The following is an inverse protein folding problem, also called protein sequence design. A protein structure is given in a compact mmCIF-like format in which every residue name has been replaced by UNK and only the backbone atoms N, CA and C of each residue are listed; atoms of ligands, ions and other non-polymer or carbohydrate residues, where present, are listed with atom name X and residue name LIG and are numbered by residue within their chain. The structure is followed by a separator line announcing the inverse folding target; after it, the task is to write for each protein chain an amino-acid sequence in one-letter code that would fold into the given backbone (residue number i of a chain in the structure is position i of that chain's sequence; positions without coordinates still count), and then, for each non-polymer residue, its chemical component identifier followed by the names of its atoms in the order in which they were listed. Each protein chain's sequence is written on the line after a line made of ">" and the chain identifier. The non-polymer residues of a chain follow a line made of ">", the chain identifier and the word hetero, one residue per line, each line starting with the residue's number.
data_IF_220073053458
#
_entry.id   IF_220073053458
#
_cell.length_a   1.000
_cell.length_b   1.000
_cell.length_c   1.000
_cell.angle_alpha   90.00
_cell.angle_beta   90.00
_cell.angle_gamma   90.00
#
_symmetry.space_group_name_H-M   'P 1'
#
loop_
_entity.id
_entity.type
_entity.pdbx_description
1 polymer ?
#
# COMPACT_ATOMS: atom_id res chain seq x y z
N UNK A 1 39.51 -9.82 -21.58
CA UNK A 1 38.48 -10.23 -20.18
C UNK A 1 38.32 -8.88 -19.32
N UNK A 2 37.28 -8.07 -19.97
CA UNK A 2 36.89 -7.31 -19.17
C UNK A 2 34.89 -6.32 -20.12
N UNK A 3 34.01 -7.11 -19.14
CA UNK A 3 32.99 -6.90 -19.86
C UNK A 3 32.21 -5.56 -19.58
N UNK A 4 32.06 -4.55 -20.33
CA UNK A 4 31.47 -3.54 -19.89
C UNK A 4 30.52 -3.76 -20.75
N UNK A 5 29.36 -3.95 -19.66
CA UNK A 5 27.79 -3.65 -20.01
C UNK A 5 27.52 -2.48 -20.44
N UNK A 6 27.24 -2.70 -21.57
CA UNK A 6 26.28 -1.65 -22.38
C UNK A 6 25.20 -1.34 -22.08
N UNK A 7 25.18 -0.54 -20.90
CA UNK A 7 24.49 0.08 -19.89
C UNK A 7 23.25 1.01 -20.16
N UNK A 8 22.14 0.44 -21.31
CA UNK A 8 21.11 1.21 -21.85
C UNK A 8 21.18 2.10 -20.75
N UNK A 9 21.69 3.66 -20.98
CA UNK A 9 21.34 5.26 -20.96
C UNK A 9 20.37 5.41 -21.19
N UNK A 10 19.10 5.20 -20.79
CA UNK A 10 17.89 5.94 -20.50
C UNK A 10 18.40 7.24 -20.87
N UNK A 11 18.17 8.14 -21.64
CA UNK A 11 17.85 9.83 -21.44
C UNK A 11 17.07 9.94 -21.11
N UNK A 12 16.59 10.53 -19.66
CA UNK A 12 16.04 11.20 -19.05
C UNK A 12 15.26 11.76 -19.76
N UNK A 13 13.87 11.84 -20.24
CA UNK A 13 13.26 12.35 -20.42
C UNK A 13 12.81 14.15 -19.97
N UNK A 14 13.28 13.76 -18.58
CA UNK A 14 13.25 14.96 -17.91
C UNK A 14 14.47 15.95 -17.02
N UNK A 15 14.74 16.61 -17.58
CA UNK A 15 15.55 17.67 -16.38
C UNK A 15 15.72 16.95 -14.81
N UNK A 16 16.80 16.78 -14.80
CA UNK A 16 17.14 16.19 -13.34
C UNK A 16 16.41 16.97 -12.40
N UNK A 17 16.32 18.49 -12.52
CA UNK A 17 16.14 19.77 -11.44
C UNK A 17 14.41 19.60 -11.54
N UNK A 18 13.66 18.84 -12.77
CA UNK A 18 12.51 18.44 -12.56
C UNK A 18 12.21 17.39 -11.59
N UNK A 19 13.09 16.29 -11.71
CA UNK A 19 13.14 15.24 -10.60
C UNK A 19 13.19 15.37 -9.26
N UNK A 20 13.97 16.32 -9.26
CA UNK A 20 14.27 16.97 -7.44
C UNK A 20 13.15 17.65 -7.07
N UNK A 21 12.40 18.47 -8.31
CA UNK A 21 11.55 18.98 -8.09
C UNK A 21 10.24 18.32 -7.49
N UNK A 22 10.20 17.34 -8.34
CA UNK A 22 8.98 16.14 -7.97
C UNK A 22 9.06 15.53 -6.72
N UNK A 23 10.34 14.96 -6.61
CA UNK A 23 10.57 13.77 -5.78
C UNK A 23 10.44 15.01 -4.14
N UNK A 24 11.22 16.46 -4.03
CA UNK A 24 11.47 16.90 -2.76
C UNK A 24 10.53 18.06 -3.00
N UNK A 25 9.74 18.30 -4.11
CA UNK A 25 8.65 19.60 -3.60
C UNK A 25 7.12 18.63 -3.39
N UNK A 26 6.85 17.74 -4.24
CA UNK A 26 5.84 16.94 -4.26
C UNK A 26 5.94 16.35 -2.78
N UNK A 27 6.90 15.56 -2.86
CA UNK A 27 6.82 14.93 -1.67
C UNK A 27 6.66 15.96 -0.22
N UNK A 28 7.30 17.10 0.09
CA UNK A 28 7.46 17.84 0.93
C UNK A 28 5.38 18.35 1.51
N UNK A 29 5.46 18.98 0.37
CA UNK A 29 3.78 19.36 -0.03
C UNK A 29 2.41 18.19 0.70
N UNK A 30 2.97 16.95 0.33
CA UNK A 30 2.44 16.12 0.96
C UNK A 30 2.55 15.68 1.97
N UNK A 31 3.65 15.17 2.29
CA UNK A 31 4.07 15.62 4.27
C UNK A 31 3.45 16.42 4.86
N UNK A 32 3.56 17.53 4.41
CA UNK A 32 3.38 18.91 5.43
C UNK A 32 1.93 18.47 5.52
N UNK A 33 1.29 18.27 4.40
CA UNK A 33 -0.54 18.52 4.00
C UNK A 33 -0.74 17.15 5.13
N UNK A 34 -0.43 15.87 5.28
CA UNK A 34 -0.71 14.93 5.74
C UNK A 34 -0.38 15.34 7.57
N UNK A 35 0.50 15.98 7.89
CA UNK A 35 1.20 16.51 9.07
C UNK A 35 -0.14 17.33 9.92
N UNK A 36 -0.71 18.30 8.26
CA UNK A 36 -1.52 19.31 9.13
C UNK A 36 -2.80 18.84 9.05
N UNK A 37 -3.35 17.48 8.99
CA UNK A 37 -4.22 17.05 8.56
C UNK A 37 -4.22 15.95 10.04
N UNK A 38 -3.15 15.11 10.31
CA UNK A 38 -3.16 14.83 11.67
C UNK A 38 -2.92 15.64 13.19
N UNK A 39 -2.31 16.65 12.69
CA UNK A 39 -2.33 17.80 14.07
C UNK A 39 -3.99 18.02 13.49
N UNK A 40 -5.04 18.33 13.05
CA UNK A 40 -6.15 18.89 12.75
C UNK A 40 -7.06 17.99 13.48
N UNK A 41 -7.28 16.43 12.89
CA UNK A 41 -7.53 15.15 13.38
C UNK A 41 -7.51 15.24 14.99
N UNK A 42 -6.27 15.20 15.62
CA UNK A 42 -5.61 15.53 17.25
C UNK A 42 -6.53 16.35 17.72
N UNK A 43 -5.96 17.64 17.45
CA UNK A 43 -6.85 18.88 17.95
C UNK A 43 -8.62 18.73 17.88
N UNK A 44 -9.25 18.75 17.06
CA UNK A 44 -10.70 18.96 16.59
C UNK A 44 -11.62 17.55 17.15
N UNK A 45 -10.89 16.48 16.95
CA UNK A 45 -11.52 14.97 17.19
C UNK A 45 -11.52 14.63 18.52
N UNK A 46 -10.44 15.02 19.41
CA UNK A 46 -9.91 14.46 20.53
C UNK A 46 -9.49 13.14 20.72
N UNK A 47 -8.87 12.65 19.60
CA UNK A 47 -8.06 11.28 19.27
C UNK A 47 -7.16 10.91 19.86
N UNK A 48 -7.01 10.39 21.39
CA UNK A 48 -5.94 10.31 22.00
C UNK A 48 -5.79 8.62 21.30
N UNK A 49 -4.16 9.02 20.82
CA UNK A 49 -3.59 7.93 19.57
C UNK A 49 -3.03 6.80 20.97
N UNK A 50 -3.79 5.91 21.30
CA UNK A 50 -3.58 4.90 22.41
C UNK A 50 -3.02 3.62 21.18
N UNK A 51 -1.82 2.85 21.80
CA UNK A 51 -1.52 1.70 21.16
C UNK A 51 -2.50 0.96 20.32
N UNK A 52 -3.93 0.85 21.24
CA UNK A 52 -5.03 -0.35 20.97
C UNK A 52 -5.47 0.84 19.73
N UNK A 53 -6.18 2.00 19.66
CA UNK A 53 -6.52 2.48 18.42
C UNK A 53 -5.22 2.76 17.35
N UNK A 54 -4.30 2.31 17.42
CA UNK A 54 -3.49 2.76 16.71
C UNK A 54 -3.41 1.30 15.08
N UNK A 55 -3.82 0.06 16.57
CA UNK A 55 -3.66 -1.17 16.01
C UNK A 55 -4.76 -2.00 15.74
N UNK A 56 -6.05 -1.81 16.23
CA UNK A 56 -7.27 -2.22 16.14
C UNK A 56 -8.70 -1.32 16.17
N UNK A 57 -8.25 0.37 15.77
CA UNK A 57 -9.16 1.22 15.75
C UNK A 57 -10.16 1.02 17.17
N UNK A 58 -9.96 0.15 18.26
CA UNK A 58 -11.26 -0.35 18.98
C UNK A 58 -12.38 -1.12 18.57
N UNK A 59 -11.91 -1.52 17.22
CA UNK A 59 -13.00 -2.66 16.47
C UNK A 59 -13.85 -1.48 16.23
N UNK A 60 -13.93 -0.12 15.96
CA UNK A 60 -14.63 1.25 16.10
C UNK A 60 -15.48 0.91 14.07
N UNK A 61 -14.53 0.73 13.42
CA UNK A 61 -14.38 0.51 11.71
C UNK A 61 -15.24 -0.44 11.36
N UNK A 62 -16.33 -0.22 10.78
CA UNK A 62 -16.66 -0.51 9.93
C UNK A 62 -16.20 -1.94 8.65
N UNK A 63 -16.87 -2.62 8.06
CA UNK A 63 -16.06 -3.42 7.26
C UNK A 63 -15.82 -3.21 6.34
N UNK A 64 -16.41 -2.09 5.26
CA UNK A 64 -16.29 -1.46 4.72
C UNK A 64 -15.25 -0.50 4.52
N UNK A 65 -14.48 0.08 5.23
CA UNK A 65 -13.75 0.67 6.06
C UNK A 65 -12.63 -0.20 5.75
N UNK A 66 -12.54 -1.13 6.44
CA UNK A 66 -11.45 -1.81 6.31
C UNK A 66 -11.20 -2.79 4.74
N UNK A 67 -12.18 -3.07 4.12
CA UNK A 67 -11.71 -3.45 2.90
C UNK A 67 -11.28 -2.51 2.08
N UNK A 68 -11.32 -1.18 2.11
CA UNK A 68 -11.14 -0.05 1.31
C UNK A 68 -9.76 -0.28 1.82
N UNK A 69 -9.62 0.32 2.94
CA UNK A 69 -8.10 0.19 3.53
C UNK A 69 -7.03 -1.24 3.18
N UNK A 70 -7.59 -2.03 3.01
CA UNK A 70 -7.05 -3.45 2.26
C UNK A 70 -6.67 -3.29 1.19
N UNK A 71 -7.37 -3.03 0.16
CA UNK A 71 -7.35 -2.29 -1.19
C UNK A 71 -6.72 -1.46 -1.08
N UNK A 72 -6.68 -0.11 -0.64
CA UNK A 72 -5.69 0.83 -0.31
C UNK A 72 -3.63 0.23 -0.54
N UNK A 73 -3.64 -0.44 0.15
CA UNK A 73 -2.38 -1.00 0.55
C UNK A 73 -1.94 -2.00 -0.36
N UNK A 74 -2.99 -2.49 -1.35
CA UNK A 74 -2.53 -2.64 -2.74
C UNK A 74 -1.65 -2.21 -3.96
N UNK A 75 -2.40 -0.86 -3.84
CA UNK A 75 -1.99 0.17 -4.66
C UNK A 75 -0.88 1.06 -4.67
N UNK A 76 0.33 -0.20 -4.86
CA UNK A 76 1.32 0.53 -4.80
C UNK A 76 1.79 1.14 -5.82
N UNK A 77 3.04 1.93 -6.10
CA UNK A 77 3.57 2.36 -7.52
C UNK A 77 4.09 1.36 -8.38
N UNK A 78 4.85 0.29 -7.66
CA UNK A 78 5.27 -0.84 -8.19
C UNK A 78 4.12 -1.50 -9.43
N UNK A 79 3.31 -1.75 -8.22
CA UNK A 79 1.64 -2.37 -9.18
C UNK A 79 0.98 -1.66 -10.03
N UNK A 80 0.88 -0.92 -9.70
CA UNK A 80 0.61 0.49 -10.55
C UNK A 80 1.17 0.76 -12.03
N UNK A 81 2.32 0.58 -11.37
CA UNK A 81 3.36 0.78 -13.16
C UNK A 81 3.25 -0.94 -14.40
N UNK A 82 3.53 -1.41 -13.13
CA UNK A 82 3.43 -3.09 -13.88
C UNK A 82 2.45 -3.66 -14.35
N UNK A 83 0.88 -2.88 -13.86
CA UNK A 83 -0.38 -3.06 -14.03
C UNK A 83 -0.15 -2.11 -15.96
N UNK A 84 -0.19 -1.37 -15.81
CA UNK A 84 -0.04 -0.30 -17.08
C UNK A 84 1.35 -0.19 -17.83
N UNK A 85 2.02 -1.15 -17.69
CA UNK A 85 2.89 -1.80 -18.64
C UNK A 85 2.02 -2.75 -19.37
N UNK A 86 1.64 -3.72 -18.57
CA UNK A 86 0.29 -4.76 -18.95
C UNK A 86 -0.20 -4.79 -19.94
N UNK A 87 -1.36 -3.59 -19.67
CA UNK A 87 -1.92 -2.67 -20.73
C UNK A 87 -1.30 -2.52 -21.20
N UNK A 88 -0.59 -1.47 -21.66
CA UNK A 88 0.32 -1.08 -22.86
C UNK A 88 0.27 -2.13 -23.93
N UNK A 89 0.88 -2.71 -23.52
CA UNK A 89 1.24 -4.29 -24.22
C UNK A 89 0.24 -5.32 -24.49
N UNK A 90 -0.30 -5.39 -24.10
CA UNK A 90 -1.35 -6.69 -23.90
C UNK A 90 -2.98 -6.23 -24.05
N UNK A 91 -3.12 -5.15 -23.93
CA UNK A 91 -4.26 -4.15 -23.76
C UNK A 91 -5.13 -4.20 -22.77
N UNK A 92 -6.59 -4.44 -22.74
CA UNK A 92 -7.52 -4.52 -21.39
C UNK A 92 -7.28 -5.57 -20.84
N UNK A 93 -7.16 -7.26 -21.24
CA UNK A 93 -6.94 -7.87 -20.76
C UNK A 93 -5.69 -8.10 -19.61
N UNK A 94 -4.67 -7.28 -19.97
CA UNK A 94 -2.99 -7.55 -19.65
C UNK A 94 -3.71 -7.07 -18.06
N UNK A 95 -3.89 -6.00 -17.66
CA UNK A 95 -4.42 -5.64 -16.19
C UNK A 95 -5.69 -6.48 -15.12
N UNK A 96 -6.38 -6.89 -16.03
CA UNK A 96 -7.57 -7.81 -15.74
C UNK A 96 -6.90 -9.31 -15.45
N UNK A 97 -5.68 -9.70 -16.17
CA UNK A 97 -5.28 -11.02 -15.93
C UNK A 97 -4.50 -10.80 -14.30
N UNK A 98 -3.70 -9.71 -14.30
CA UNK A 98 -3.07 -8.97 -13.43
C UNK A 98 -3.66 -9.15 -12.28
N UNK A 99 -4.68 -8.58 -12.20
CA UNK A 99 -5.71 -8.44 -11.01
C UNK A 99 -6.42 -9.97 -10.29
N UNK A 100 -6.43 -10.47 -11.18
CA UNK A 100 -7.20 -12.00 -11.39
C UNK A 100 -6.48 -12.82 -10.56
N UNK A 101 -5.40 -12.58 -10.85
CA UNK A 101 -4.13 -13.92 -10.24
C UNK A 101 -4.09 -13.32 -8.85
N UNK A 102 -4.03 -11.94 -8.58
CA UNK A 102 -4.30 -11.85 -6.79
C UNK A 102 -5.35 -11.81 -6.34
N UNK A 103 -6.39 -11.48 -7.13
CA UNK A 103 -7.97 -12.09 -6.36
C UNK A 103 -7.62 -13.68 -5.70
N UNK A 104 -7.19 -14.88 -6.16
CA UNK A 104 -6.99 -16.06 -5.59
C UNK A 104 -6.13 -15.76 -4.39
N UNK A 105 -4.85 -15.29 -4.26
CA UNK A 105 -4.77 -15.32 -3.42
C UNK A 105 -4.91 -14.37 -1.87
N UNK A 106 -5.44 -13.54 -1.86
CA UNK A 106 -6.99 -12.74 -1.39
C UNK A 106 -7.63 -13.71 -0.54
N UNK A 107 -8.39 -14.65 -1.51
CA UNK A 107 -9.44 -15.48 -1.38
C UNK A 107 -8.96 -16.43 -0.42
N UNK A 108 -7.47 -17.38 -0.52
CA UNK A 108 -6.53 -17.99 0.22
C UNK A 108 -6.70 -17.45 1.70
N UNK A 109 -6.01 -16.36 1.79
CA UNK A 109 -5.31 -15.68 2.95
C UNK A 109 -6.78 -15.19 3.82
N UNK A 110 -8.26 -15.09 3.11
CA UNK A 110 -8.94 -14.57 3.64
C UNK A 110 -9.46 -15.82 4.60
N UNK A 111 -9.29 -16.85 4.21
CA UNK A 111 -10.18 -18.48 4.66
C UNK A 111 -8.99 -19.03 5.71
N UNK A 112 -7.29 -18.63 5.44
CA UNK A 112 -6.57 -18.84 6.52
C UNK A 112 -6.47 -17.89 7.40
N UNK A 113 -7.02 -16.79 7.11
CA UNK A 113 -7.11 -15.79 8.12
C UNK A 113 -8.81 -16.13 8.99
N UNK A 114 -9.09 -16.68 8.96
CA UNK A 114 -11.14 -16.89 9.72
C UNK A 114 -10.12 -17.95 9.96
N UNK A 115 -9.72 -19.35 10.09
CA UNK A 115 -9.26 -20.53 10.55
C UNK A 115 -8.29 -19.83 11.71
N UNK A 116 -7.32 -19.03 11.80
CA UNK A 116 -6.66 -18.23 12.37
C UNK A 116 -7.30 -17.94 13.68
N UNK A 117 -8.10 -17.14 13.61
CA UNK A 117 -9.45 -16.36 14.31
C UNK A 117 -10.17 -17.43 15.03
N UNK A 118 -10.66 -18.26 14.71
CA UNK A 118 -11.11 -19.63 15.25
C UNK A 118 -10.22 -20.26 16.04
N UNK A 119 -8.78 -20.38 15.86
CA UNK A 119 -8.37 -21.28 16.91
C UNK A 119 -7.65 -20.39 17.91
N UNK A 120 -7.09 -19.14 17.18
CA UNK A 120 -6.84 -17.97 18.37
C UNK A 120 -7.28 -16.40 18.57
N UNK A 121 -8.69 -16.85 18.88
CA UNK A 121 -9.37 -15.66 18.81
C UNK A 121 -8.69 -13.96 19.70
N UNK A 122 -8.16 -14.47 20.73
CA UNK A 122 -7.59 -13.31 21.20
C UNK A 122 -5.72 -12.82 20.64
N UNK A 123 -5.50 -12.97 19.60
CA UNK A 123 -4.28 -12.83 19.00
C UNK A 123 -4.70 -11.51 18.05
N UNK A 124 -4.14 -10.55 18.19
CA UNK A 124 -3.71 -9.19 17.54
C UNK A 124 -2.67 -9.15 16.27
N UNK A 125 -1.47 -10.11 16.49
CA UNK A 125 -0.33 -9.77 16.13
C UNK A 125 -0.69 -10.89 15.47
N UNK A 126 0.42 -11.76 14.14
CA UNK A 126 0.80 -12.73 13.80
C UNK A 126 1.51 -13.49 15.21
N UNK A 127 2.93 -12.75 15.58
CA UNK A 127 3.95 -13.38 16.53
C UNK A 127 3.13 -13.46 17.77
N UNK A 128 1.81 -13.11 18.19
CA UNK A 128 1.03 -13.84 19.51
C UNK A 128 0.84 -15.22 19.55
N UNK A 129 0.36 -15.44 18.21
CA UNK A 129 0.38 -17.09 17.49
C UNK A 129 1.35 -18.25 17.66
N UNK A 130 2.55 -17.42 17.79
CA UNK A 130 3.93 -18.67 17.84
C UNK A 130 4.17 -18.61 18.96
N UNK A 131 3.78 -17.59 19.68
CA UNK A 131 4.55 -17.78 21.39
C UNK A 131 3.35 -19.09 22.31
#
# INVERSE_FOLDING_TARGET
>A
MSSSADVFQITAPLSAGVGYGIVVGVGALFAIGMSVISWLLSTYMNEVQDSEMFMTAKHSVKAGLTASAVVSSWTIATTLLTSTTYGYSYGVSGPFWYAAGACVQILLFSVAAVELKRKAPNAQTFLQVIK
#
